data_IF_952728080997
#
_entry.id   IF_952728080997
#
_cell.length_a   1.000
_cell.length_b   1.000
_cell.length_c   1.000
_cell.angle_alpha   90.00
_cell.angle_beta   90.00
_cell.angle_gamma   90.00
#
_symmetry.space_group_name_H-M   'P 1'
#
loop_
_entity.id
_entity.type
_entity.pdbx_description
1 polymer ?
#
# COMPACT_ATOMS: atom_id res chain seq x y z
N UNK A 1 -3.80 21.77 -10.84
CA UNK A 1 -3.82 20.35 -9.74
C UNK A 1 -4.01 19.08 -10.68
N UNK A 2 -4.89 18.87 -12.20
CA UNK A 2 -4.49 17.94 -12.70
C UNK A 2 -3.34 17.25 -13.71
N UNK A 3 -3.39 18.29 -14.24
CA UNK A 3 -1.89 18.41 -14.78
C UNK A 3 -0.88 17.97 -14.06
N UNK A 4 -0.13 18.27 -12.33
CA UNK A 4 0.19 17.86 -11.73
C UNK A 4 0.42 16.43 -11.30
N UNK A 5 -1.11 15.96 -10.93
CA UNK A 5 -1.21 14.81 -11.19
C UNK A 5 -1.04 13.63 -12.16
N UNK A 6 -1.12 14.25 -13.13
CA UNK A 6 -1.11 12.82 -14.66
C UNK A 6 0.90 12.97 -14.73
N UNK A 7 1.48 14.62 -14.56
CA UNK A 7 2.94 14.16 -14.40
C UNK A 7 3.33 13.33 -13.24
N UNK A 8 2.70 13.65 -11.97
CA UNK A 8 3.40 12.69 -11.19
C UNK A 8 3.06 11.31 -11.09
N UNK A 9 1.60 10.72 -11.84
CA UNK A 9 1.65 9.33 -11.98
C UNK A 9 1.94 8.85 -13.31
N UNK A 10 3.03 9.99 -14.30
CA UNK A 10 3.43 9.48 -15.55
C UNK A 10 5.44 8.66 -14.61
N UNK A 11 5.96 10.12 -14.07
CA UNK A 11 6.56 9.76 -13.08
C UNK A 11 6.42 7.91 -12.31
N UNK A 12 5.88 8.39 -11.59
CA UNK A 12 5.39 6.86 -10.53
C UNK A 12 5.33 5.28 -11.53
N UNK A 13 4.31 5.60 -12.87
CA UNK A 13 4.53 4.64 -13.84
C UNK A 13 5.66 4.14 -14.29
N UNK A 14 6.68 5.09 -14.60
CA UNK A 14 7.91 5.26 -15.34
C UNK A 14 8.84 3.99 -14.25
N UNK A 15 8.77 4.72 -13.08
CA UNK A 15 9.88 4.24 -11.82
C UNK A 15 9.43 3.27 -11.09
N UNK A 16 8.35 2.63 -11.28
CA UNK A 16 8.00 1.18 -10.38
C UNK A 16 8.66 -0.06 -9.86
N UNK A 17 9.78 -0.15 -10.49
CA UNK A 17 10.37 -1.10 -10.31
C UNK A 17 11.28 -1.07 -9.01
N UNK A 18 11.50 0.39 -8.68
CA UNK A 18 12.36 0.80 -7.31
C UNK A 18 11.73 -0.09 -6.45
N UNK A 19 10.09 0.58 -6.27
CA UNK A 19 8.89 -0.16 -4.87
C UNK A 19 8.95 -1.33 -5.02
N UNK A 20 8.71 -1.75 -6.53
CA UNK A 20 7.77 -3.41 -6.54
C UNK A 20 8.90 -4.31 -5.86
N UNK A 21 10.52 -3.99 -6.65
CA UNK A 21 11.26 -4.88 -5.67
C UNK A 21 11.53 -4.72 -4.04
N UNK A 22 11.40 -3.30 -3.50
CA UNK A 22 11.56 -3.12 -1.98
C UNK A 22 10.47 -3.75 -1.48
N UNK A 23 8.83 -3.68 -2.25
CA UNK A 23 7.77 -4.26 -1.66
C UNK A 23 8.15 -5.87 -1.36
N UNK A 24 8.44 -6.35 -2.80
CA UNK A 24 8.95 -8.21 -2.67
C UNK A 24 9.32 -8.54 -1.77
N UNK A 25 10.53 -8.20 -1.45
CA UNK A 25 11.45 -8.18 -0.82
C UNK A 25 11.15 -8.11 0.65
N UNK A 26 10.47 -7.17 0.59
CA UNK A 26 9.42 -6.90 2.48
C UNK A 26 8.53 -7.80 2.71
N UNK A 27 7.77 -7.95 1.58
CA UNK A 27 7.00 -9.70 1.72
C UNK A 27 6.99 -10.62 1.75
N UNK A 28 7.97 -10.66 0.96
CA UNK A 28 8.48 -12.31 0.51
C UNK A 28 9.01 -13.27 1.78
N UNK A 29 9.62 -13.09 2.84
CA UNK A 29 9.65 -13.54 4.46
C UNK A 29 8.46 -14.01 4.86
N UNK A 30 6.76 -13.48 4.67
CA UNK A 30 5.89 -13.39 5.23
C UNK A 30 4.96 -14.04 4.18
N UNK A 31 5.25 -14.32 3.39
CA UNK A 31 4.43 -15.01 2.60
C UNK A 31 4.74 -16.22 2.08
N UNK A 32 6.46 -16.22 2.08
CA UNK A 32 7.36 -17.71 1.67
C UNK A 32 7.26 -18.28 2.25
N UNK A 33 6.46 -18.68 3.73
CA UNK A 33 6.54 -19.56 4.37
C UNK A 33 6.14 -21.15 3.93
N UNK A 34 6.76 -22.18 4.00
CA UNK A 34 6.80 -23.59 3.31
C UNK A 34 5.57 -23.63 4.32
N UNK A 35 4.27 -24.34 3.70
CA UNK A 35 3.29 -24.64 4.43
C UNK A 35 2.27 -23.89 3.53
N UNK A 36 0.72 -24.38 3.98
CA UNK A 36 -1.04 -24.07 3.21
C UNK A 36 -0.73 -22.92 2.57
N UNK A 37 -1.97 -22.41 2.85
CA UNK A 37 -2.24 -20.84 2.40
C UNK A 37 -2.74 -20.32 3.93
N UNK A 38 -3.32 -20.69 4.44
CA UNK A 38 -3.60 -20.29 5.74
C UNK A 38 -2.16 -19.57 6.41
N UNK A 39 -0.99 -20.27 6.79
CA UNK A 39 -0.21 -19.62 7.65
C UNK A 39 0.02 -18.33 6.76
N UNK A 40 0.41 -18.19 5.12
CA UNK A 40 0.35 -17.33 4.80
C UNK A 40 -0.53 -15.88 5.07
N UNK A 41 -1.56 -16.05 4.89
CA UNK A 41 -2.45 -15.13 5.29
C UNK A 41 -2.63 -14.64 6.77
N UNK A 42 -2.09 -15.64 7.27
CA UNK A 42 -2.29 -15.25 8.67
C UNK A 42 -1.20 -14.26 9.16
N UNK A 43 0.59 -14.71 8.92
CA UNK A 43 1.39 -13.89 8.81
C UNK A 43 1.06 -12.55 8.40
N UNK A 44 0.20 -12.32 6.82
CA UNK A 44 0.14 -11.06 6.33
C UNK A 44 -0.61 -10.50 7.20
N UNK A 45 -1.80 -10.71 7.73
CA UNK A 45 -2.61 -10.32 8.38
C UNK A 45 -2.26 -9.28 9.70
N UNK A 46 -0.71 -10.46 10.84
CA UNK A 46 -0.28 -10.00 11.23
C UNK A 46 0.91 -9.07 11.26
N UNK A 47 1.45 -9.43 10.10
CA UNK A 47 2.69 -8.21 9.87
C UNK A 47 1.58 -6.92 9.06
N UNK A 48 1.06 -6.90 8.60
CA UNK A 48 0.31 -5.56 8.39
C UNK A 48 -0.47 -4.54 9.55
N UNK A 49 -0.81 -5.10 10.43
CA UNK A 49 -1.65 -4.74 11.90
C UNK A 49 -0.28 -4.41 12.67
N UNK A 50 0.84 -4.96 12.59
CA UNK A 50 2.18 -4.78 13.18
C UNK A 50 2.82 -3.54 12.93
N UNK A 51 2.22 -3.08 11.44
CA UNK A 51 2.60 -1.66 10.65
C UNK A 51 2.19 -0.37 11.83
N UNK A 52 1.25 -0.85 12.35
CA UNK A 52 0.58 0.42 13.19
C UNK A 52 1.29 0.92 14.19
N UNK A 53 1.56 2.54 14.07
CA UNK A 53 2.55 3.03 15.35
C UNK A 53 1.64 2.99 16.72
N UNK A 54 0.15 2.06 16.89
CA UNK A 54 -0.41 1.98 17.98
C UNK A 54 -1.39 1.15 17.94
N UNK A 55 -0.82 0.16 17.91
CA UNK A 55 -2.25 -1.04 17.48
C UNK A 55 -3.19 -1.42 18.69
N UNK A 56 -4.00 -1.57 18.48
CA UNK A 56 -5.40 -1.71 19.52
C UNK A 56 -5.37 -3.28 19.47
N UNK A 57 -4.72 -3.90 20.37
CA UNK A 57 -4.03 -5.14 20.78
C UNK A 57 -5.59 -6.10 21.13
N UNK A 58 -6.49 -5.77 22.42
CA UNK A 58 -7.33 -6.13 22.68
C UNK A 58 -8.62 -6.43 21.05
N UNK A 59 -8.74 -5.41 20.58
CA UNK A 59 -9.62 -5.94 19.63
C UNK A 59 -8.93 -6.79 18.02
N UNK A 60 -7.37 -6.35 18.09
CA UNK A 60 -7.03 -7.47 17.28
C UNK A 60 -6.93 -9.18 17.44
N UNK A 61 -6.97 -9.09 19.20
CA UNK A 61 -7.20 -10.70 19.35
C UNK A 61 -7.89 -11.21 19.56
N UNK A 62 -9.30 -9.90 19.33
CA UNK A 62 -10.59 -10.86 18.84
C UNK A 62 -11.06 -11.41 17.59
N UNK A 63 -10.38 -10.55 16.67
CA UNK A 63 -9.92 -10.68 15.40
C UNK A 63 -9.35 -12.18 14.72
N UNK A 64 -8.35 -12.02 15.37
CA UNK A 64 -7.30 -13.15 15.21
C UNK A 64 -8.28 -14.42 15.57
N UNK A 65 -8.77 -14.11 17.35
CA UNK A 65 -9.45 -15.68 17.40
C UNK A 65 -10.19 -15.84 16.50
N UNK A 66 -11.19 -14.97 16.01
CA UNK A 66 -12.26 -15.27 15.01
C UNK A 66 -11.70 -16.02 13.38
N UNK A 67 -10.66 -15.64 12.81
CA UNK A 67 -9.91 -15.97 12.17
C UNK A 67 -9.20 -17.55 12.57
N UNK A 68 -8.62 -17.88 13.31
CA UNK A 68 -8.63 -19.22 13.49
C UNK A 68 -9.34 -20.11 14.14
N UNK A 69 -10.57 -19.29 14.51
CA UNK A 69 -11.79 -20.31 14.56
C UNK A 69 -11.74 -21.04 13.46
N UNK A 70 -12.05 -20.63 11.95
CA UNK A 70 -12.79 -20.11 10.66
C UNK A 70 -11.20 -20.39 9.44
N UNK A 71 -10.13 -21.01 10.35
CA UNK A 71 -9.12 -21.36 9.34
C UNK A 71 -9.30 -22.12 7.85
N UNK A 72 -10.48 -22.36 7.26
CA UNK A 72 -10.79 -23.24 6.46
C UNK A 72 -11.26 -21.98 5.44
N UNK A 73 -11.59 -21.00 5.92
CA UNK A 73 -12.04 -20.19 5.31
C UNK A 73 -11.01 -18.93 4.73
N UNK A 74 -10.01 -18.96 5.45
CA UNK A 74 -8.66 -18.12 4.59
C UNK A 74 -7.74 -18.81 3.56
N UNK A 75 -8.76 -19.84 2.85
CA UNK A 75 -7.94 -20.85 1.94
C UNK A 75 -8.21 -20.12 0.47
N UNK A 76 -9.13 -19.54 0.34
CA UNK A 76 -9.20 -18.22 -0.90
C UNK A 76 -9.50 -16.90 -0.07
N UNK A 77 -9.81 -16.22 -1.45
CA UNK A 77 -9.94 -15.00 -1.86
C UNK A 77 -11.82 -14.66 -1.30
N UNK A 78 -12.46 -14.92 -1.88
CA UNK A 78 -13.60 -15.33 -2.43
C UNK A 78 -14.32 -15.60 -0.53
N UNK A 79 -13.69 -16.50 -0.28
CA UNK A 79 -13.95 -17.19 1.21
C UNK A 79 -13.49 -16.75 2.73
N UNK A 80 -12.58 -15.41 2.24
CA UNK A 80 -11.46 -14.88 3.11
C UNK A 80 -12.51 -13.58 3.33
N UNK A 81 -13.17 -13.04 1.94
CA UNK A 81 -13.84 -11.43 2.10
C UNK A 81 -15.17 -12.00 2.33
N UNK A 82 -16.13 -13.14 2.37
CA UNK A 82 -17.40 -13.75 3.21
C UNK A 82 -17.21 -14.43 4.86
N UNK A 83 -15.87 -14.13 5.60
CA UNK A 83 -15.34 -14.67 6.38
C UNK A 83 -15.55 -12.90 7.26
N UNK A 84 -15.01 -11.81 5.99
CA UNK A 84 -14.66 -10.53 7.07
C UNK A 84 -16.09 -9.54 6.76
N UNK A 85 -16.91 -10.24 5.23
CA UNK A 85 -18.14 -9.20 5.12
C UNK A 85 -19.35 -10.23 5.68
N UNK A 86 -19.51 -11.06 5.91
CA UNK A 86 -20.77 -12.32 6.03
C UNK A 86 -20.76 -12.57 4.44
N UNK A 87 -20.58 -12.17 3.26
CA UNK A 87 -20.71 -12.74 2.02
C UNK A 87 -19.71 -12.98 0.92
N UNK A 88 -19.58 -13.80 0.45
CA UNK A 88 -18.52 -14.01 -0.67
C UNK A 88 -18.48 -13.24 -1.78
N UNK A 89 -17.39 -12.76 -2.09
CA UNK A 89 -16.83 -11.99 -3.50
C UNK A 89 -15.84 -11.59 -3.59
N UNK A 90 -15.68 -11.60 -4.87
CA UNK A 90 -14.61 -11.08 -5.87
C UNK A 90 -13.86 -9.95 -5.75
N UNK A 91 -14.44 -8.95 -5.47
CA UNK A 91 -14.22 -7.31 -5.71
C UNK A 91 -13.39 -7.65 -4.39
N UNK A 92 -12.10 -6.70 -4.33
CA UNK A 92 -10.89 -5.75 -3.57
C UNK A 92 -11.74 -4.53 -2.74
N UNK A 93 -12.84 -4.28 -3.62
CA UNK A 93 -13.53 -3.34 -2.84
C UNK A 93 -14.12 -3.80 -1.30
N UNK A 94 -14.64 -5.30 -1.42
CA UNK A 94 -15.57 -5.67 -0.46
C UNK A 94 -14.55 -7.05 0.64
N UNK A 95 -13.27 -6.62 0.11
CA UNK A 95 -12.18 -7.27 1.27
C UNK A 95 -11.85 -5.73 2.20
N UNK A 96 -11.71 -4.89 1.30
CA UNK A 96 -11.36 -3.60 2.08
C UNK A 96 -12.36 -3.19 3.22
N UNK A 97 -13.90 -2.81 2.43
CA UNK A 97 -14.81 -2.89 3.38
C UNK A 97 -15.07 -3.68 4.74
N UNK A 98 -14.72 -5.18 4.37
CA UNK A 98 -14.99 -6.30 4.94
C UNK A 98 -13.77 -5.79 6.59
N UNK A 99 -12.69 -5.97 5.75
CA UNK A 99 -11.53 -5.90 6.91
C UNK A 99 -12.01 -4.62 8.00
N UNK A 100 -12.03 -3.05 7.06
CA UNK A 100 -12.36 -2.12 7.74
C UNK A 100 -13.19 -2.07 9.01
N UNK A 101 -14.18 -2.53 8.81
CA UNK A 101 -15.20 -2.96 9.90
C UNK A 101 -15.29 -3.78 10.69
N UNK A 102 -14.21 -4.58 11.09
CA UNK A 102 -13.74 -5.11 12.05
C UNK A 102 -12.96 -4.45 12.89
N UNK A 103 -13.23 -4.54 14.65
CA UNK A 103 -12.38 -3.79 15.25
C UNK A 103 -11.14 -4.37 15.36
N UNK A 104 -10.30 -2.87 15.41
CA UNK A 104 -8.56 -3.00 15.59
C UNK A 104 -8.31 -2.87 13.82
N UNK A 105 -8.84 -2.66 12.95
CA UNK A 105 -8.81 -2.04 11.82
C UNK A 105 -9.28 -1.31 11.05
N UNK A 106 -8.50 -0.18 10.89
CA UNK A 106 -8.21 1.45 10.74
C UNK A 106 -8.64 1.24 8.78
N UNK A 107 -8.92 2.39 8.35
CA UNK A 107 -9.09 2.94 7.31
C UNK A 107 -7.64 2.43 5.95
N UNK A 108 -6.20 2.93 6.69
CA UNK A 108 -5.30 2.55 6.30
C UNK A 108 -4.63 1.06 6.16
N UNK A 109 -5.00 0.63 7.57
CA UNK A 109 -4.53 -0.61 6.93
C UNK A 109 -5.42 -1.46 6.95
N UNK A 110 -6.81 -1.59 6.64
CA UNK A 110 -7.46 -2.47 5.23
C UNK A 110 -7.44 -2.19 4.30
N UNK A 111 -6.66 -0.51 3.66
CA UNK A 111 -6.41 -0.42 2.50
C UNK A 111 -4.41 -1.20 2.13
N UNK A 112 -4.33 -1.08 3.14
CA UNK A 112 -2.41 -1.64 3.04
C UNK A 112 -2.89 -3.07 2.68
N UNK A 113 -3.47 -3.86 3.69
CA UNK A 113 -3.77 -5.41 3.41
C UNK A 113 -4.22 -5.85 2.05
N UNK A 114 -5.56 -4.97 1.89
CA UNK A 114 -6.10 -5.30 0.07
C UNK A 114 -5.49 -5.03 -1.09
N UNK A 115 -4.27 -4.19 -0.79
CA UNK A 115 -3.38 -3.61 -1.49
C UNK A 115 -2.23 -5.14 -1.82
N UNK A 116 -1.78 -4.94 -0.48
CA UNK A 116 -0.57 -6.21 -0.44
C UNK A 116 -1.11 -7.40 -0.91
N UNK A 117 -2.26 -7.91 -0.93
CA UNK A 117 -3.17 -8.89 -1.73
C UNK A 117 -3.42 -9.02 -3.26
N UNK A 118 -3.39 -7.63 -3.45
CA UNK A 118 -3.61 -7.55 -4.74
C UNK A 118 -2.20 -7.61 -5.31
N UNK A 119 -1.18 -7.00 -4.66
CA UNK A 119 0.39 -7.25 -5.35
C UNK A 119 0.88 -8.30 -5.50
N UNK A 120 0.74 -8.92 -4.39
CA UNK A 120 1.16 -10.51 -4.07
C UNK A 120 0.87 -11.43 -5.09
N UNK A 121 -0.60 -11.06 -5.81
CA UNK A 121 -1.28 -11.70 -6.82
C UNK A 121 -0.30 -11.75 -8.42
N UNK A 122 -0.28 -10.06 -8.28
CA UNK A 122 -0.41 -9.78 -9.74
C UNK A 122 0.45 -8.64 -10.23
N UNK A 123 1.30 -8.44 -9.40
CA UNK A 123 2.90 -7.67 -9.25
C UNK A 123 3.84 -8.05 -8.67
N UNK A 124 4.08 -8.92 -7.88
CA UNK A 124 5.06 -9.55 -7.21
C UNK A 124 5.38 -11.43 -7.38
N UNK A 125 6.63 -11.85 -7.49
CA UNK A 125 6.68 -12.94 -8.08
C UNK A 125 5.97 -13.83 -7.13
N UNK A 126 5.41 -14.95 -8.17
CA UNK A 126 4.69 -16.37 -7.41
C UNK A 126 4.85 -17.05 -6.33
N UNK A 127 6.34 -16.94 -6.09
CA UNK A 127 6.49 -17.13 -4.47
C UNK A 127 5.70 -16.24 -3.25
N UNK A 128 4.74 -15.29 -3.45
CA UNK A 128 4.22 -14.16 -3.12
C UNK A 128 2.62 -14.63 -2.88
N UNK A 129 2.19 -15.20 -4.46
CA UNK A 129 0.98 -15.67 -4.41
C UNK A 129 0.76 -16.37 -3.54
N UNK A 130 -0.44 -16.44 -2.90
CA UNK A 130 -1.51 -17.48 -1.64
C UNK A 130 -2.67 -17.80 -1.87
N UNK A 131 -3.49 -17.24 -2.51
CA UNK A 131 -5.14 -17.62 -3.40
C UNK A 131 -5.17 -18.00 -4.50
N UNK A 132 -5.26 -18.86 -4.95
CA UNK A 132 -5.98 -19.12 -6.48
C UNK A 132 -6.83 -18.57 -7.12
N UNK A 133 -7.73 -18.25 -6.31
CA UNK A 133 -9.19 -17.68 -6.74
C UNK A 133 -8.90 -16.14 -7.06
N UNK A 134 -7.87 -15.14 -6.58
CA UNK A 134 -7.57 -13.87 -6.18
C UNK A 134 -8.16 -13.07 -8.03
N UNK A 135 -8.63 -12.36 -7.73
CA UNK A 135 -9.20 -11.47 -8.93
C UNK A 135 -7.26 -10.91 -10.04
N UNK A 136 -7.39 -11.39 -11.09
CA UNK A 136 -6.31 -10.48 -11.74
C UNK A 136 -5.86 -9.43 -12.22
N UNK A 137 -6.94 -8.77 -12.01
CA UNK A 137 -7.47 -7.12 -12.33
C UNK A 137 -8.49 -6.32 -11.33
N UNK A 138 -8.27 -5.44 -11.25
CA UNK A 138 -9.42 -4.80 -10.48
C UNK A 138 -10.08 -4.12 -12.32
N UNK A 139 -11.46 -4.53 -11.69
CA UNK A 139 -12.74 -4.39 -12.82
C UNK A 139 -13.50 -2.85 -12.78
N UNK A 140 -14.34 -2.54 -13.51
CA UNK A 140 -14.84 -1.71 -13.70
C UNK A 140 -15.69 -0.77 -12.64
N UNK A 141 -16.02 -2.13 -11.81
CA UNK A 141 -16.58 -2.46 -10.34
C UNK A 141 -16.48 -2.68 -9.50
N UNK A 142 -14.88 -2.64 -9.50
CA UNK A 142 -14.07 -2.64 -8.37
C UNK A 142 -13.23 -1.43 -8.15
N UNK A 143 -13.20 -1.55 -6.71
CA UNK A 143 -11.73 -0.31 -6.02
C UNK A 143 -10.64 -1.33 -5.32
N UNK A 144 -9.92 0.14 -5.49
CA UNK A 144 -8.76 -0.05 -4.06
C UNK A 144 -8.48 1.08 -4.19
N UNK A 145 -7.96 1.01 -2.29
CA UNK A 145 -7.61 2.24 -1.68
C UNK A 145 -6.02 2.46 -1.45
N UNK A 146 -5.59 3.70 -1.60
CA UNK A 146 -4.45 4.21 -1.70
C UNK A 146 -4.67 3.96 -0.06
N UNK A 147 -3.35 3.30 0.93
CA UNK A 147 -3.03 3.40 2.21
C UNK A 147 -2.57 5.08 2.22
N UNK A 148 -3.25 6.10 2.70
CA UNK A 148 -3.35 7.50 3.25
C UNK A 148 -2.14 7.45 4.54
N UNK A 149 -1.26 7.99 4.53
CA UNK A 149 -0.15 8.07 5.83
C UNK A 149 0.06 9.85 5.65
N UNK A 150 0.96 9.77 6.85
CA UNK A 150 1.19 11.38 7.22
C UNK A 150 2.58 11.87 5.41
N UNK A 151 3.00 10.29 5.21
CA UNK A 151 3.63 10.91 3.86
C UNK A 151 3.15 11.62 2.61
N UNK A 152 2.03 10.66 2.47
CA UNK A 152 0.72 11.73 1.46
C UNK A 152 0.57 12.14 1.54
N UNK A 153 0.17 12.34 2.86
CA UNK A 153 -0.79 13.48 3.37
C UNK A 153 0.55 15.11 2.97
N UNK A 154 1.12 15.03 3.42
CA UNK A 154 2.24 15.86 3.15
C UNK A 154 2.64 15.88 1.76
N UNK A 155 2.58 14.64 0.15
CA UNK A 155 3.08 15.31 -0.65
C UNK A 155 1.31 16.45 -1.16
N UNK A 156 0.20 15.96 -0.73
CA UNK A 156 -0.73 16.54 -1.27
C UNK A 156 -1.08 18.10 -0.63
N UNK A 157 -0.58 18.33 0.61
CA UNK A 157 -0.35 19.19 0.76
C UNK A 157 0.46 20.33 0.23
N UNK A 158 1.66 19.88 -0.05
CA UNK A 158 2.59 21.06 -1.22
C UNK A 158 1.63 20.72 -2.27
N UNK A 159 1.03 19.75 -2.81
CA UNK A 159 -0.09 19.94 -4.22
C UNK A 159 -1.28 20.65 -3.67
N UNK A 160 -0.93 22.04 -2.44
CA UNK A 160 -2.07 22.82 -2.75
C UNK A 160 -3.34 21.86 -2.32
N UNK A 161 -3.57 20.86 -1.68
CA UNK A 161 -5.05 20.39 -1.02
C UNK A 161 -5.21 21.19 -0.25
N UNK A 162 -6.36 21.74 0.37
CA UNK A 162 -6.63 22.08 1.44
C UNK A 162 -7.05 20.88 2.62
N UNK A 163 -6.46 20.54 3.74
CA UNK A 163 -6.55 19.62 4.89
C UNK A 163 -6.61 18.24 4.06
N UNK A 164 -5.64 18.01 3.26
CA UNK A 164 -5.52 16.72 2.87
C UNK A 164 -6.34 15.24 3.95
N UNK A 165 -6.32 14.24 3.70
CA UNK A 165 -7.11 13.10 4.48
C UNK A 165 -7.09 12.00 4.10
N UNK A 166 -7.42 10.89 3.91
CA UNK A 166 -7.63 9.63 3.84
C UNK A 166 -8.42 9.63 2.87
N UNK A 167 -9.92 9.90 3.26
CA UNK A 167 -10.82 10.01 2.21
C UNK A 167 -10.99 10.89 1.11
N UNK A 168 -10.43 12.41 1.06
CA UNK A 168 -9.88 13.26 0.38
C UNK A 168 -9.23 12.87 -0.71
N UNK A 169 -8.03 12.39 -0.33
CA UNK A 169 -6.78 11.89 -1.47
C UNK A 169 -7.32 11.23 -1.94
N UNK A 170 -7.93 9.77 -1.70
CA UNK A 170 -8.85 8.91 -2.67
C UNK A 170 -9.53 9.15 -2.91
N UNK A 171 -10.87 9.91 -2.53
CA UNK A 171 -12.08 10.49 -3.85
C UNK A 171 -11.13 11.32 -4.91
N UNK A 172 -10.24 12.18 -4.59
CA UNK A 172 -9.53 13.42 -5.69
C UNK A 172 -8.70 11.84 -6.82
N UNK A 173 -8.27 11.08 -6.43
CA UNK A 173 -7.48 10.04 -7.19
C UNK A 173 -8.97 9.08 -8.33
N UNK A 174 -9.82 8.89 -7.82
CA UNK A 174 -11.03 7.98 -8.38
C UNK A 174 -11.59 9.16 -9.34
N UNK A 175 -11.67 9.95 -9.39
CA UNK A 175 -11.97 10.92 -10.11
C UNK A 175 -11.04 11.20 -11.57
N UNK A 176 -9.81 10.38 -11.17
CA UNK A 176 -9.14 10.55 -12.61
C UNK A 176 -8.73 9.41 -12.87
N UNK A 177 -8.48 8.30 -11.88
CA UNK A 177 -7.84 7.41 -12.19
C UNK A 177 -9.08 5.94 -12.49
N UNK A 178 -8.81 4.92 -12.30
CA UNK A 178 -9.64 3.40 -12.30
C UNK A 178 -9.14 2.62 -12.42
N UNK A 179 -9.15 1.23 -12.00
CA UNK A 179 -9.10 -0.22 -11.98
C UNK A 179 -7.51 -0.22 -11.60
N UNK A 180 -6.69 -0.90 -12.37
CA UNK A 180 -5.34 -1.09 -12.14
C UNK A 180 -4.26 0.37 -11.87
N UNK A 181 -4.66 1.15 -12.51
CA UNK A 181 -4.04 2.74 -12.20
C UNK A 181 -4.41 3.47 -10.38
N UNK A 182 -4.79 2.80 -10.22
CA UNK A 182 -5.23 3.36 -8.33
C UNK A 182 -4.05 2.94 -7.75
N UNK A 183 -3.64 1.52 -8.41
CA UNK A 183 -2.34 0.66 -7.47
C UNK A 183 -1.30 1.61 -7.73
N UNK A 184 -1.11 2.26 -8.74
CA UNK A 184 0.57 3.10 -9.16
C UNK A 184 0.40 3.67 -8.05
N UNK A 185 -0.77 4.57 -8.05
CA UNK A 185 -0.61 5.67 -6.81
C UNK A 185 0.46 5.38 -5.56
N UNK A 186 0.22 4.24 -4.60
CA UNK A 186 1.02 3.04 -3.86
C UNK A 186 2.77 3.64 -4.03
N UNK A 187 3.42 4.04 -5.34
CA UNK A 187 4.79 4.31 -5.12
C UNK A 187 5.02 5.49 -4.94
N UNK A 188 3.76 6.56 -4.44
CA UNK A 188 3.95 7.51 -3.97
C UNK A 188 4.36 7.30 -2.69
N UNK A 189 4.21 6.31 -1.69
CA UNK A 189 4.59 6.09 -0.34
C UNK A 189 6.31 5.96 -0.01
N UNK A 190 7.07 5.53 -1.66
CA UNK A 190 8.08 4.81 -1.40
C UNK A 190 8.75 6.69 -1.57
N UNK A 191 8.47 7.30 -3.37
CA UNK A 191 9.05 8.35 -3.25
C UNK A 191 9.01 9.56 -2.09
N UNK A 192 7.61 9.64 -1.69
CA UNK A 192 7.52 10.96 -0.30
C UNK A 192 8.61 10.38 0.71
N UNK A 193 8.65 9.29 0.99
CA UNK A 193 9.57 8.49 2.24
C UNK A 193 11.08 8.86 1.80
N UNK A 194 11.33 8.64 1.10
CA UNK A 194 12.79 9.11 0.69
C UNK A 194 13.04 10.36 0.30
N UNK A 195 12.33 11.25 -0.57
CA UNK A 195 11.97 12.95 -0.42
C UNK A 195 11.88 13.51 0.75
N UNK A 196 11.48 13.34 1.84
CA UNK A 196 11.62 13.74 2.91
C UNK A 196 11.91 13.84 4.25
N UNK A 197 12.21 15.19 4.81
CA UNK A 197 13.20 15.62 6.00
C UNK A 197 12.42 16.01 6.93
N UNK A 198 12.93 15.79 8.12
CA UNK A 198 11.84 16.41 9.33
C UNK A 198 10.32 15.83 9.73
N UNK A 199 9.61 16.14 10.68
CA UNK A 199 8.22 15.72 11.15
C UNK A 199 7.51 16.71 11.32
N UNK A 200 5.98 16.32 11.21
CA UNK A 200 5.41 17.41 11.40
C UNK A 200 5.10 18.83 10.19
N UNK A 201 5.03 19.75 10.62
CA UNK A 201 5.13 20.87 9.80
C UNK A 201 6.30 21.69 9.11
N UNK A 202 7.53 21.34 10.20
CA UNK A 202 8.31 21.26 9.40
C UNK A 202 9.36 20.59 8.43
N UNK A 203 8.56 20.06 8.04
CA UNK A 203 9.36 18.77 6.64
C UNK A 203 9.14 19.09 5.27
N UNK A 204 10.30 19.14 4.95
CA UNK A 204 10.81 19.36 3.89
C UNK A 204 11.29 18.74 2.86
N UNK A 205 10.56 19.12 1.52
CA UNK A 205 10.93 18.07 0.32
C UNK A 205 12.54 18.24 -0.22
N UNK A 206 13.52 16.84 -0.09
CA UNK A 206 14.62 17.13 -0.26
C UNK A 206 15.02 15.67 -0.04
N UNK A 207 15.94 15.03 -1.21
CA UNK A 207 16.61 13.73 -0.72
C UNK A 207 16.76 13.60 0.28
N UNK A 208 16.30 12.34 1.26
CA UNK A 208 16.84 11.72 2.16
C UNK A 208 17.56 10.82 2.33
N UNK A 209 19.02 10.42 2.13
CA UNK A 209 19.50 9.40 2.35
C UNK A 209 19.41 8.57 3.50
N UNK A 210 19.55 9.06 4.50
CA UNK A 210 18.97 8.19 6.30
C UNK A 210 18.03 7.61 5.89
N UNK A 211 16.86 7.78 5.14
CA UNK A 211 15.46 7.33 4.84
C UNK A 211 16.00 6.30 4.08
N UNK A 212 16.62 6.57 2.79
CA UNK A 212 16.64 5.58 2.24
C UNK A 212 17.55 4.64 2.72
N UNK A 213 18.88 4.59 3.48
CA UNK A 213 19.71 3.95 4.38
C UNK A 213 18.44 2.69 5.31
N UNK A 214 17.86 3.71 5.62
CA UNK A 214 16.55 2.70 6.81
C UNK A 214 15.81 1.62 6.06
N UNK A 215 15.73 1.82 4.85
CA UNK A 215 15.03 1.07 4.12
C UNK A 215 15.25 -0.64 4.11
N UNK A 216 15.71 -1.37 4.98
CA UNK A 216 16.86 -2.36 4.88
C UNK A 216 16.15 -3.34 3.12
N UNK A 217 15.46 -3.60 2.42
CA UNK A 217 15.28 -4.10 1.77
C UNK A 217 15.36 -3.20 0.14
N UNK A 218 16.05 -1.91 0.05
CA UNK A 218 16.64 -1.09 -0.78
C UNK A 218 17.96 -1.69 -1.27
N UNK A 219 18.01 -0.95 -2.43
CA UNK A 219 19.42 -1.69 -3.45
C UNK A 219 20.87 -0.64 -2.91
N UNK A 220 21.67 -1.36 -2.15
CA UNK A 220 22.48 -0.44 -1.57
C UNK A 220 23.61 -0.03 -2.82
N UNK A 221 23.79 -0.80 -4.06
CA UNK A 221 24.66 -0.66 -4.84
C UNK A 221 25.21 0.93 -5.27
N UNK A 222 26.19 1.41 -5.01
CA UNK A 222 26.17 3.04 -5.24
C UNK A 222 25.60 3.45 -6.18
N UNK A 223 25.72 2.86 -7.83
CA UNK A 223 24.69 3.48 -8.97
C UNK A 223 23.53 3.63 -8.68
N UNK A 224 23.09 2.42 -8.09
CA UNK A 224 21.78 2.97 -7.61
C UNK A 224 21.29 3.57 -6.81
N UNK A 225 21.81 4.09 -5.62
CA UNK A 225 21.63 4.98 -5.30
C UNK A 225 21.98 6.18 -5.97
N UNK A 226 22.86 6.58 -6.74
CA UNK A 226 22.76 7.77 -7.18
C UNK A 226 21.47 7.95 -8.21
N UNK A 227 20.81 6.95 -9.12
CA UNK A 227 19.85 6.91 -9.63
C UNK A 227 19.53 7.50 -8.71
N UNK A 228 18.55 6.99 -7.90
CA UNK A 228 17.48 7.01 -7.04
C UNK A 228 17.37 8.50 -6.48
N UNK A 229 18.74 9.02 -6.25
CA UNK A 229 19.02 10.18 -5.57
C UNK A 229 18.64 11.75 -6.78
N UNK A 230 18.80 10.92 -8.38
CA UNK A 230 18.60 11.49 -9.12
C UNK A 230 17.05 11.82 -9.08
N UNK A 231 16.29 10.95 -9.15
CA UNK A 231 14.85 10.61 -9.94
C UNK A 231 14.36 10.76 -8.39
N UNK A 232 14.56 11.15 -7.15
CA UNK A 232 14.29 11.68 -6.21
C UNK A 232 14.27 13.59 -6.05
N UNK A 233 15.05 14.07 -6.90
CA UNK A 233 15.37 15.38 -7.67
C UNK A 233 14.74 15.70 -8.66
N UNK A 234 13.90 14.50 -9.13
CA UNK A 234 12.61 14.76 -10.77
C UNK A 234 11.18 14.57 -9.63
N UNK A 235 11.37 14.08 -9.15
CA UNK A 235 9.73 13.71 -7.88
C UNK A 235 9.78 15.25 -7.41
N UNK A 236 10.57 15.82 -6.86
CA UNK A 236 10.54 16.85 -5.54
C UNK A 236 10.39 17.70 -6.96
N UNK A 237 11.03 17.87 -7.81
CA UNK A 237 10.82 19.03 -8.96
C UNK A 237 9.38 19.18 -9.41
N UNK A 238 8.30 17.69 -9.72
CA UNK A 238 6.65 18.05 -9.99
C UNK A 238 5.96 18.18 -8.52
N UNK A 239 6.55 18.11 -7.58
CA UNK A 239 5.85 18.39 -6.35
C UNK A 239 5.83 20.02 -6.07
N UNK A 240 7.00 20.32 -6.13
CA UNK A 240 7.51 21.88 -5.87
C UNK A 240 7.20 22.86 -6.97
N UNK A 241 7.23 22.47 -8.39
CA UNK A 241 7.07 23.59 -9.28
C UNK A 241 5.60 24.59 -8.81
N UNK A 242 6.10 25.69 -8.68
CA UNK A 242 5.18 27.12 -8.54
C UNK A 242 3.63 27.12 -9.45
N UNK A 243 3.17 27.32 -8.83
CA UNK A 243 1.82 28.27 -10.22
C UNK A 243 2.28 29.65 -9.97
#
# INVERSE_FOLDING_TARGET
MKIKLEQIFDFLKANREFNLRLQEQFFLPVLSVNGSVNPKVVNLLYHVANTQSQPKIDPLAEFYRSVYRNLDKTEGFASFVGLVTGKESLLFNDLYCGLREQRGWGKKTAALFTKVVYQAHNRLSANCAFWADTPSQISAQDEIWLPVDAVIIHIFEQLGMHKPNFDKINKLLKQHYVGNELEVWDDLWFWGFITQKGTGNTRQMQWNENKYWSLTHTDKNPMVISTIKQKSSEFIGLIEQKI
#
